data_IF_928995896772
#
_entry.id   IF_928995896772
#
_cell.length_a   1.000
_cell.length_b   1.000
_cell.length_c   1.000
_cell.angle_alpha   90.00
_cell.angle_beta   90.00
_cell.angle_gamma   90.00
#
_symmetry.space_group_name_H-M   'P 1'
#
loop_
_entity.id
_entity.type
_entity.pdbx_description
1 polymer ?
#
# COMPACT_ATOMS: atom_id res chain seq x y z
N UNK A 1 -0.26 -2.17 -4.28
CA UNK A 1 1.05 -1.56 -3.64
C UNK A 1 1.01 -2.49 -2.90
N UNK A 2 2.68 -2.09 -1.99
CA UNK A 2 2.95 -3.27 -1.41
C UNK A 2 3.65 -2.40 -0.23
N UNK A 3 3.25 -3.00 0.68
CA UNK A 3 3.62 -2.71 2.46
C UNK A 3 3.68 -3.78 3.12
N UNK A 4 4.17 -4.12 4.48
CA UNK A 4 4.71 -4.87 5.56
C UNK A 4 3.14 -5.44 6.14
N UNK A 5 1.96 -3.91 6.58
CA UNK A 5 1.01 -4.35 6.81
C UNK A 5 0.04 -4.88 6.23
N UNK A 6 -0.25 -4.44 4.72
CA UNK A 6 -0.83 -5.02 3.88
C UNK A 6 -0.64 -6.75 3.63
N UNK A 7 0.68 -7.16 3.17
CA UNK A 7 1.50 -8.16 3.08
C UNK A 7 0.89 -9.29 4.32
N UNK A 8 1.34 -8.67 5.66
CA UNK A 8 1.15 -9.28 6.67
C UNK A 8 0.14 -9.67 6.77
N UNK A 9 -1.18 -9.28 6.92
CA UNK A 9 -2.84 -9.60 6.56
C UNK A 9 -3.18 -10.29 5.27
N UNK A 10 -2.42 -10.44 4.68
CA UNK A 10 -2.28 -11.67 3.25
C UNK A 10 -1.86 -12.79 3.62
N UNK A 11 -0.90 -13.10 4.79
CA UNK A 11 -0.26 -13.76 5.15
C UNK A 11 -0.92 -14.59 6.51
N UNK A 12 -2.34 -13.45 7.22
CA UNK A 12 -2.46 -14.17 8.26
C UNK A 12 -4.07 -14.83 7.90
N UNK A 13 -4.31 -14.17 6.75
CA UNK A 13 -5.53 -15.43 5.93
C UNK A 13 -5.08 -16.54 5.77
N UNK A 14 -3.88 -16.94 5.51
CA UNK A 14 -3.34 -17.88 4.90
C UNK A 14 -2.81 -18.86 6.23
N UNK A 15 -3.04 -18.49 7.14
CA UNK A 15 -2.55 -18.69 8.54
C UNK A 15 -1.25 -19.32 8.15
N UNK A 16 -0.42 -18.01 7.38
CA UNK A 16 0.91 -18.81 6.76
C UNK A 16 2.25 -18.64 7.87
N UNK A 17 1.94 -18.07 9.28
CA UNK A 17 2.61 -17.90 10.66
C UNK A 17 2.92 -19.17 11.28
N UNK A 18 2.03 -20.50 11.28
CA UNK A 18 1.80 -21.65 11.70
C UNK A 18 2.83 -22.67 10.53
N UNK A 19 2.67 -22.12 9.16
CA UNK A 19 3.50 -22.81 8.20
C UNK A 19 5.14 -22.37 8.39
N UNK A 20 5.74 -21.58 9.45
CA UNK A 20 6.68 -21.31 9.07
C UNK A 20 7.66 -21.83 10.21
N UNK A 21 8.58 -22.40 9.27
CA UNK A 21 10.10 -23.22 10.57
C UNK A 21 10.71 -21.94 10.75
N UNK A 22 10.55 -22.36 12.49
CA UNK A 22 11.07 -20.82 12.83
C UNK A 22 11.79 -21.60 13.85
N UNK A 23 13.72 -21.53 14.53
CA UNK A 23 14.26 -21.60 15.52
C UNK A 23 13.45 -21.05 16.53
N UNK A 24 14.18 -22.15 17.31
CA UNK A 24 13.03 -21.99 18.89
C UNK A 24 13.10 -20.94 19.86
N UNK A 25 14.21 -19.72 19.56
CA UNK A 25 14.10 -18.46 20.44
C UNK A 25 12.68 -18.14 19.47
N UNK A 26 12.78 -17.62 18.83
CA UNK A 26 11.93 -16.89 17.56
C UNK A 26 10.82 -17.33 17.73
N UNK A 27 10.35 -18.64 17.66
CA UNK A 27 9.14 -18.84 17.83
C UNK A 27 8.27 -18.81 19.21
N UNK A 28 9.38 -18.79 20.32
CA UNK A 28 8.83 -18.51 21.87
C UNK A 28 8.83 -16.81 22.19
N UNK A 29 9.63 -16.01 21.02
CA UNK A 29 9.39 -15.01 20.90
C UNK A 29 8.17 -14.48 20.16
N UNK A 30 7.19 -15.05 20.08
CA UNK A 30 5.87 -14.62 19.03
C UNK A 30 6.12 -14.16 17.66
N UNK A 31 7.54 -15.04 17.10
CA UNK A 31 7.42 -14.82 15.78
C UNK A 31 7.09 -14.87 14.34
N UNK A 32 5.38 -15.62 15.13
CA UNK A 32 4.95 -16.71 13.98
C UNK A 32 3.61 -15.52 13.96
N UNK A 33 3.37 -14.66 15.15
CA UNK A 33 2.63 -13.52 14.56
C UNK A 33 3.48 -11.71 14.21
N UNK A 34 5.03 -12.29 14.19
CA UNK A 34 5.67 -11.27 13.65
C UNK A 34 5.20 -10.68 12.32
N UNK A 35 4.56 -9.17 11.95
CA UNK A 35 4.31 -8.56 10.72
C UNK A 35 5.53 -8.50 9.74
N UNK A 36 6.50 -8.29 10.29
CA UNK A 36 7.74 -8.46 9.15
C UNK A 36 7.99 -9.88 8.51
N UNK A 37 7.72 -10.60 9.73
CA UNK A 37 8.42 -12.09 8.71
C UNK A 37 7.19 -12.85 7.85
N UNK A 38 6.02 -12.40 8.72
CA UNK A 38 4.57 -12.82 7.82
C UNK A 38 4.64 -11.64 6.13
N UNK A 39 4.72 -10.66 6.27
CA UNK A 39 4.91 -10.00 4.93
C UNK A 39 6.36 -10.54 4.41
N UNK A 40 7.46 -11.01 5.05
CA UNK A 40 8.42 -11.76 4.00
C UNK A 40 8.19 -12.92 3.58
N UNK A 41 7.37 -13.62 4.44
CA UNK A 41 7.19 -15.11 4.48
C UNK A 41 6.65 -15.40 2.88
N UNK A 42 5.20 -14.23 3.10
CA UNK A 42 4.28 -13.98 1.89
C UNK A 42 5.31 -13.49 0.50
N UNK A 43 6.13 -12.70 0.66
CA UNK A 43 6.39 -12.34 -0.75
C UNK A 43 7.29 -13.41 -1.06
N UNK A 44 8.21 -14.76 -0.31
CA UNK A 44 8.73 -15.42 -0.38
C UNK A 44 7.61 -16.81 -1.33
N UNK A 45 6.71 -16.86 -0.63
CA UNK A 45 5.47 -17.73 -1.54
C UNK A 45 4.96 -17.45 -2.86
N UNK A 46 4.55 -15.90 -2.68
CA UNK A 46 4.75 -15.35 -4.19
C UNK A 46 5.89 -15.44 -5.07
N UNK A 47 7.12 -15.39 -4.50
CA UNK A 47 8.61 -15.87 -5.89
C UNK A 47 8.37 -17.07 -6.06
N UNK A 48 7.80 -17.92 -4.77
CA UNK A 48 7.76 -19.70 -5.36
C UNK A 48 6.80 -19.93 -6.18
N UNK A 49 5.24 -18.86 -6.30
CA UNK A 49 4.42 -19.59 -7.01
C UNK A 49 5.55 -18.64 -8.77
N UNK A 50 5.68 -17.49 -9.04
CA UNK A 50 6.23 -17.05 -9.87
C UNK A 50 7.46 -18.37 -10.32
N UNK A 51 8.13 -18.61 -10.18
CA UNK A 51 9.20 -19.78 -10.39
C UNK A 51 8.56 -20.99 -10.77
N UNK A 52 7.36 -21.16 -10.09
CA UNK A 52 6.64 -22.79 -10.47
C UNK A 52 5.73 -22.61 -12.01
N UNK A 53 4.70 -21.58 -11.64
CA UNK A 53 3.53 -21.47 -12.76
C UNK A 53 3.70 -20.12 -13.11
N UNK A 54 4.57 -18.99 -13.29
CA UNK A 54 5.06 -17.78 -13.76
C UNK A 54 4.36 -16.82 -13.56
N UNK A 55 4.63 -15.72 -14.54
CA UNK A 55 4.31 -14.05 -13.64
C UNK A 55 2.45 -14.22 -14.01
N UNK A 56 1.77 -14.76 -14.72
CA UNK A 56 0.37 -14.36 -14.69
C UNK A 56 -0.14 -15.01 -13.76
N UNK A 57 -0.20 -16.25 -12.90
CA UNK A 57 -0.43 -17.06 -12.00
C UNK A 57 0.04 -16.30 -10.51
N UNK A 58 1.48 -16.12 -10.58
CA UNK A 58 1.94 -14.99 -9.52
C UNK A 58 1.14 -13.84 -9.51
N UNK A 59 0.47 -13.11 -10.37
CA UNK A 59 -0.40 -11.45 -10.38
C UNK A 59 -1.35 -11.98 -10.06
N UNK A 60 -2.39 -12.48 -10.76
CA UNK A 60 -3.61 -13.04 -10.02
C UNK A 60 -3.89 -13.95 -8.91
N UNK A 61 -3.01 -14.74 -8.51
CA UNK A 61 -2.67 -15.03 -6.66
C UNK A 61 -2.68 -13.59 -6.29
N UNK A 62 -1.75 -12.97 -6.10
CA UNK A 62 -1.99 -11.83 -5.41
C UNK A 62 -3.27 -10.84 -5.74
N UNK A 63 -3.09 -10.62 -6.71
CA UNK A 63 -4.50 -9.63 -6.87
C UNK A 63 -5.90 -10.70 -6.33
N UNK A 64 -6.04 -11.29 -6.07
CA UNK A 64 -7.27 -12.16 -5.62
C UNK A 64 -7.27 -12.22 -4.36
N UNK A 65 -5.69 -11.87 -3.80
CA UNK A 65 -5.98 -11.67 -2.27
C UNK A 65 -5.81 -10.67 -1.94
N UNK A 66 -5.42 -9.71 -2.50
CA UNK A 66 -5.20 -8.25 -2.11
C UNK A 66 -7.20 -8.07 -2.13
N UNK A 67 -7.57 -8.12 -3.32
CA UNK A 67 -9.21 -7.96 -3.43
C UNK A 67 -9.85 -8.37 -2.12
N UNK A 68 -9.34 -9.59 -1.47
CA UNK A 68 -10.52 -9.93 -0.50
C UNK A 68 -10.02 -9.74 1.16
N UNK A 69 -9.23 -8.60 1.06
CA UNK A 69 -8.74 -7.91 2.03
C UNK A 69 -9.86 -7.00 2.51
N UNK A 70 -10.69 -6.66 3.92
CA UNK A 70 -11.99 -5.94 3.95
C UNK A 70 -11.59 -4.64 4.06
N UNK A 71 -11.43 -3.66 3.21
CA UNK A 71 -11.32 -2.19 2.16
C UNK A 71 -9.95 -2.86 2.58
N UNK A 72 -9.45 -2.02 0.56
CA UNK A 72 -7.91 -1.95 1.10
C UNK A 72 -7.80 -1.25 2.25
N UNK A 73 -6.33 -1.37 3.16
CA UNK A 73 -5.77 -0.76 3.56
C UNK A 73 -5.30 0.11 2.98
N UNK A 74 -6.11 1.62 2.95
CA UNK A 74 -5.53 2.29 2.06
C UNK A 74 -4.22 3.02 2.79
N UNK A 75 -2.96 3.03 1.81
CA UNK A 75 -1.67 3.39 2.44
C UNK A 75 -2.87 4.90 2.39
N UNK A 76 -2.58 5.60 3.88
CA UNK A 76 -2.99 6.62 4.45
C UNK A 76 -1.66 7.42 3.64
N UNK A 77 -1.08 7.79 2.27
CA UNK A 77 -0.54 8.81 2.02
C UNK A 77 -1.11 9.62 1.80
N UNK A 78 -1.59 10.38 3.15
CA UNK A 78 -1.77 11.79 2.91
C UNK A 78 -1.17 12.91 3.05
N UNK A 79 0.29 12.59 2.96
CA UNK A 79 1.48 13.11 2.70
C UNK A 79 1.59 13.31 1.55
N UNK A 80 1.49 12.55 0.46
CA UNK A 80 1.96 12.86 -0.61
C UNK A 80 0.76 12.94 -1.77
N UNK A 81 -0.55 12.73 -1.00
CA UNK A 81 -2.12 13.19 -1.81
C UNK A 81 -1.90 15.15 -1.14
N UNK A 82 -1.61 14.93 -0.14
CA UNK A 82 -1.55 16.49 0.08
C UNK A 82 -0.87 17.47 -0.52
N UNK A 83 0.60 17.14 -0.76
CA UNK A 83 1.42 17.54 -1.80
C UNK A 83 0.78 17.98 -3.14
N UNK A 84 0.66 16.55 -3.67
CA UNK A 84 -0.50 16.83 -5.06
C UNK A 84 -1.69 18.08 -4.65
N UNK A 85 -2.04 18.03 -3.84
CA UNK A 85 -3.61 19.16 -3.83
C UNK A 85 -2.90 20.38 -3.39
N UNK A 86 -1.83 20.42 -2.95
CA UNK A 86 -1.35 21.58 -2.09
C UNK A 86 -0.22 22.50 -3.40
N UNK A 87 0.16 21.74 -4.25
CA UNK A 87 1.11 21.60 -5.63
C UNK A 87 -0.59 22.76 -6.71
N UNK A 88 -1.68 21.90 -6.89
CA UNK A 88 -2.38 22.26 -7.56
C UNK A 88 -3.55 23.36 -7.24
N UNK A 89 -3.63 23.62 -5.84
CA UNK A 89 -4.48 24.55 -5.45
C UNK A 89 -3.89 25.94 -4.94
N UNK A 90 -2.23 25.93 -4.39
CA UNK A 90 -1.25 26.97 -4.10
C UNK A 90 -0.07 27.06 -4.43
N UNK A 91 0.53 25.87 -5.48
CA UNK A 91 1.58 26.04 -6.33
C UNK A 91 3.01 26.07 -5.32
N UNK A 92 2.29 25.25 -4.30
CA UNK A 92 3.70 25.28 -3.26
C UNK A 92 3.89 23.82 -2.53
N UNK A 93 4.67 23.67 -2.71
CA UNK A 93 5.18 22.31 -0.99
C UNK A 93 5.05 22.31 -0.08
N UNK A 94 3.96 21.07 0.86
CA UNK A 94 3.54 21.45 2.61
C UNK A 94 4.85 21.15 2.73
N UNK A 95 4.97 21.99 4.09
CA UNK A 95 6.31 21.70 5.36
C UNK A 95 5.38 21.36 6.53
N UNK A 96 5.91 20.31 7.25
CA UNK A 96 5.68 20.04 9.06
C UNK A 96 6.67 20.50 9.46
N UNK A 97 5.94 21.59 10.46
CA UNK A 97 6.80 21.37 12.05
C UNK A 97 6.47 20.22 13.15
N UNK A 98 7.44 19.91 13.67
CA UNK A 98 6.78 18.72 14.41
C UNK A 98 7.75 18.48 15.97
N UNK A 99 7.15 18.86 17.05
CA UNK A 99 7.44 18.97 18.10
C UNK A 99 7.34 17.53 19.32
N UNK A 100 7.76 16.95 19.43
CA UNK A 100 8.07 15.88 20.56
C UNK A 100 8.18 15.97 22.07
N UNK A 101 6.77 16.04 23.21
CA UNK A 101 7.07 15.84 24.52
C UNK A 101 7.27 14.31 24.95
N UNK A 102 7.38 14.30 26.22
CA UNK A 102 7.40 13.46 26.86
C UNK A 102 6.50 13.39 27.93
N UNK A 103 5.35 12.56 27.91
CA UNK A 103 4.08 12.55 29.08
C UNK A 103 4.20 10.97 29.82
N UNK A 104 4.98 11.13 31.14
CA UNK A 104 5.15 10.23 31.28
C UNK A 104 6.01 9.14 30.99
N UNK A 105 5.70 8.03 31.00
CA UNK A 105 6.46 6.73 30.34
C UNK A 105 6.30 6.63 28.31
N UNK A 106 4.99 7.43 27.93
CA UNK A 106 4.79 7.56 26.43
C UNK A 106 5.55 8.87 25.70
N UNK A 107 5.90 8.41 24.88
CA UNK A 107 6.44 9.97 23.92
C UNK A 107 4.95 10.13 23.28
N UNK A 108 4.91 11.55 22.92
CA UNK A 108 3.51 12.14 22.19
C UNK A 108 4.43 13.11 21.01
N UNK A 109 4.10 13.13 19.99
CA UNK A 109 4.02 13.56 19.01
C UNK A 109 2.97 14.93 18.57
N UNK A 110 3.71 15.97 18.40
CA UNK A 110 2.53 17.36 17.66
C UNK A 110 2.76 17.43 16.59
N UNK A 111 2.40 17.45 15.15
CA UNK A 111 2.77 18.17 14.21
C UNK A 111 1.66 18.79 13.36
N UNK A 112 2.13 20.25 13.06
CA UNK A 112 1.81 20.95 12.32
C UNK A 112 2.02 21.10 10.80
N UNK A 113 0.89 20.66 9.88
CA UNK A 113 1.65 21.14 8.22
C UNK A 113 1.22 22.54 7.95
N UNK A 114 1.56 23.02 7.14
CA UNK A 114 1.79 24.49 6.44
C UNK A 114 1.88 24.06 4.55
N UNK A 115 0.95 25.23 4.18
CA UNK A 115 1.24 25.52 2.69
C UNK A 115 1.33 27.05 2.23
N UNK A 116 2.45 27.65 2.74
CA UNK A 116 2.49 29.01 2.79
C UNK A 116 2.56 29.53 4.00
N UNK A 117 2.34 30.46 4.68
CA UNK A 117 2.56 31.12 6.06
C UNK A 117 0.97 30.68 6.99
N UNK A 118 -0.20 30.16 6.22
CA UNK A 118 -1.40 29.52 7.45
C UNK A 118 -1.07 27.75 7.59
N UNK A 119 -1.16 27.78 9.18
CA UNK A 119 -1.65 25.94 8.76
C UNK A 119 -2.76 25.42 8.80
N UNK A 120 -2.63 24.23 7.87
CA UNK A 120 -3.56 23.54 7.30
C UNK A 120 -4.36 22.44 7.87
N UNK A 121 -3.29 21.87 8.73
CA UNK A 121 -3.82 20.98 9.93
C UNK A 121 -2.91 20.51 11.13
N UNK A 122 -3.57 19.62 11.72
CA UNK A 122 -2.44 19.25 13.40
C UNK A 122 -2.75 17.85 13.19
N UNK A 123 -2.14 17.03 13.66
CA UNK A 123 -2.27 15.76 13.94
C UNK A 123 -1.46 15.60 15.23
N UNK A 124 -1.69 14.46 15.75
CA UNK A 124 -1.14 13.85 16.91
C UNK A 124 -0.03 12.37 16.93
N UNK A 125 0.46 12.08 17.42
CA UNK A 125 0.87 10.23 17.39
C UNK A 125 2.02 10.15 18.29
N UNK A 126 2.15 8.48 18.22
CA UNK A 126 3.11 8.09 19.23
C UNK A 126 4.76 8.32 18.83
N UNK A 127 4.70 8.22 17.59
CA UNK A 127 5.82 8.98 16.45
C UNK A 127 5.56 9.79 15.76
N UNK A 128 6.55 11.02 15.14
CA UNK A 128 6.87 12.00 14.58
C UNK A 128 5.98 11.32 13.04
N UNK A 129 6.03 10.19 12.31
CA UNK A 129 5.90 10.00 11.36
C UNK A 129 4.18 9.91 11.51
N UNK A 130 3.47 9.15 12.44
CA UNK A 130 2.24 9.16 13.08
C UNK A 130 1.52 10.27 13.02
N UNK A 131 1.91 11.35 13.87
CA UNK A 131 1.73 12.86 13.66
C UNK A 131 1.59 13.72 12.63
N UNK A 132 2.86 13.10 11.75
CA UNK A 132 2.80 14.42 10.31
C UNK A 132 1.46 13.22 9.67
N UNK A 133 1.29 12.42 9.10
CA UNK A 133 0.18 11.77 8.22
C UNK A 133 -0.88 12.30 8.85
N UNK A 134 -1.25 12.53 10.57
CA UNK A 134 -2.22 12.95 10.74
C UNK A 134 -2.53 14.31 10.70
N UNK A 135 -1.88 14.48 10.41
CA UNK A 135 -1.82 16.45 10.40
C UNK A 135 -2.07 16.69 8.58
N UNK A 136 -1.33 16.06 7.87
CA UNK A 136 -1.61 15.77 6.62
C UNK A 136 -3.20 14.90 6.01
N UNK A 137 -3.72 14.09 6.99
CA UNK A 137 -4.98 13.79 6.84
C UNK A 137 -6.00 14.84 7.71
N UNK A 138 -5.97 15.67 8.01
CA UNK A 138 -6.61 17.02 9.13
C UNK A 138 -6.65 18.05 8.07
N UNK A 139 -5.13 18.16 6.99
CA UNK A 139 -5.23 19.43 5.82
C UNK A 139 -5.95 18.72 4.95
N UNK A 140 -6.01 17.55 4.41
CA UNK A 140 -6.98 17.10 3.21
C UNK A 140 -8.29 17.26 3.78
N UNK A 141 -8.75 16.99 5.48
CA UNK A 141 -10.46 17.82 5.39
C UNK A 141 -10.93 18.58 5.50
N UNK A 142 -9.45 19.52 5.63
CA UNK A 142 -10.20 21.18 5.68
C UNK A 142 -10.04 21.48 4.14
N UNK A 143 -9.47 21.22 3.34
CA UNK A 143 -9.13 21.28 2.20
C UNK A 143 -10.16 20.62 0.95
N UNK A 144 -11.27 19.92 2.29
CA UNK A 144 -12.59 19.44 0.90
C UNK A 144 -11.78 17.99 0.40
N UNK A 145 -10.69 17.52 0.26
CA UNK A 145 -10.15 16.98 -0.79
C UNK A 145 -9.62 15.30 -0.09
N UNK A 146 -11.24 15.47 0.55
CA UNK A 146 -10.92 13.63 1.23
C UNK A 146 -10.99 12.39 -0.32
N UNK A 147 -10.56 11.50 0.37
CA UNK A 147 -11.37 10.04 -0.18
C UNK A 147 -12.55 9.84 0.26
N UNK A 148 -13.85 9.70 -0.60
CA UNK A 148 -15.28 9.27 -0.46
C UNK A 148 -15.11 8.31 1.17
N UNK A 149 -15.37 8.79 2.34
CA UNK A 149 -15.84 7.98 3.19
C UNK A 149 -17.22 6.99 2.87
N UNK A 150 -16.79 5.82 2.96
CA UNK A 150 -18.02 4.82 2.83
C UNK A 150 -19.48 5.50 3.76
N UNK A 151 -20.13 5.44 2.67
CA UNK A 151 -21.62 6.10 3.68
C UNK A 151 -22.28 4.60 4.14
N UNK A 152 -22.13 4.05 4.81
CA UNK A 152 -22.91 2.90 5.59
C UNK A 152 -24.02 4.39 5.90
N UNK A 153 -25.03 4.51 4.86
CA UNK A 153 -27.08 4.95 5.00
C UNK A 153 -27.11 3.90 5.02
N UNK A 154 -27.70 3.14 6.31
CA UNK A 154 -28.13 1.96 6.95
C UNK A 154 -29.83 2.88 6.46
N UNK A 155 -29.81 2.40 5.29
CA UNK A 155 -32.09 2.95 5.25
C UNK A 155 -32.47 2.00 5.75
N UNK A 156 -33.67 2.66 6.51
CA UNK A 156 -34.74 1.70 7.06
C UNK A 156 -35.02 1.03 6.60
N UNK A 157 -35.09 -0.25 6.74
CA UNK A 157 -35.83 -1.45 5.67
C UNK A 157 -37.64 -0.92 5.41
N UNK A 158 -37.40 -0.70 4.52
CA UNK A 158 -38.97 -0.28 4.56
C UNK A 158 -39.66 -2.14 4.23
N UNK A 159 -40.59 -2.37 5.20
CA UNK A 159 -40.96 -3.39 5.30
C UNK A 159 -42.08 -3.86 4.07
N UNK A 160 -41.99 -5.33 3.77
CA UNK A 160 -42.32 -5.78 2.28
C UNK A 160 -43.88 -5.57 2.69
N UNK A 161 -44.70 -5.22 1.76
CA UNK A 161 -45.82 -5.01 0.96
C UNK A 161 -45.88 -6.47 0.88
N UNK A 162 -47.20 -6.88 0.76
CA UNK A 162 -47.71 -8.56 0.42
C UNK A 162 -47.83 -8.29 -1.39
N UNK A 163 -47.23 -9.13 -1.51
CA UNK A 163 -47.50 -9.76 -3.29
C UNK A 163 -48.68 -10.03 -3.21
N UNK A 164 -49.93 -9.22 -4.16
CA UNK A 164 -51.06 -10.15 -4.67
C UNK A 164 -50.59 -10.92 -6.07
N UNK A 165 -51.02 -12.16 -5.59
CA UNK A 165 -51.00 -13.36 -7.02
C UNK A 165 -51.56 -12.32 -8.19
N UNK A 166 -50.93 -12.49 -9.13
CA UNK A 166 -51.51 -12.06 -10.41
C UNK A 166 -51.28 -13.55 -10.93
N UNK A 167 -52.70 -14.23 -11.87
CA UNK A 167 -53.01 -15.27 -12.77
C UNK A 167 -51.87 -15.65 -13.79
N UNK A 168 -51.17 -16.78 -14.12
CA UNK A 168 -50.72 -17.43 -14.60
C UNK A 168 -51.62 -17.41 -16.19
N UNK A 169 -50.88 -16.75 -17.32
CA UNK A 169 -51.03 -17.14 -18.67
C UNK A 169 -49.47 -17.33 -19.27
N UNK A 170 -50.03 -18.69 -20.51
CA UNK A 170 -49.45 -19.63 -20.72
C UNK A 170 -48.43 -19.87 -21.75
N UNK A 171 -47.73 -20.47 -22.11
CA UNK A 171 -46.49 -20.81 -22.98
C UNK A 171 -46.53 -20.21 -24.28
N UNK A 172 -45.56 -20.32 -24.71
CA UNK A 172 -45.13 -20.46 -26.15
C UNK A 172 -43.74 -20.79 -26.36
N UNK A 173 -43.48 -21.64 -26.60
CA UNK A 173 -41.75 -22.13 -26.96
C UNK A 173 -41.31 -21.80 -28.59
N UNK A 174 -40.39 -21.88 -29.20
CA UNK A 174 -39.57 -22.80 -30.16
C UNK A 174 -38.22 -22.70 -29.51
N UNK A 175 -38.37 -24.36 -29.92
CA UNK A 175 -37.26 -24.94 -31.00
C UNK A 175 -35.92 -24.44 -31.45
N UNK A 176 -34.32 -24.86 -30.72
CA UNK A 176 -33.25 -25.63 -31.45
C UNK A 176 -33.87 -26.31 -32.35
N UNK A 177 -32.90 -26.99 -33.72
CA UNK A 177 -31.66 -27.53 -33.66
C UNK A 177 -30.85 -27.30 -34.91
N UNK A 178 -29.44 -27.01 -34.24
CA UNK A 178 -28.64 -28.20 -35.29
C UNK A 178 -27.38 -27.97 -35.32
N UNK A 179 -26.39 -28.81 -34.69
CA UNK A 179 -24.96 -29.39 -35.22
C UNK A 179 -23.86 -28.54 -35.79
N UNK A 180 -22.94 -28.99 -35.81
CA UNK A 180 -21.63 -30.13 -35.46
C UNK A 180 -20.16 -29.27 -36.00
N UNK A 181 -18.98 -30.18 -35.34
CA UNK A 181 -17.90 -29.78 -35.86
C UNK A 181 -16.79 -29.66 -35.51
N UNK A 182 -16.06 -30.05 -34.61
CA UNK A 182 -14.50 -30.66 -35.07
C UNK A 182 -13.61 -29.04 -34.85
N UNK A 183 -12.78 -28.80 -33.88
CA UNK A 183 -11.15 -29.78 -33.82
C UNK A 183 -10.56 -29.17 -35.37
N UNK A 184 -9.38 -28.19 -34.91
CA UNK A 184 -7.75 -28.62 -34.94
C UNK A 184 -6.90 -27.33 -33.91
N UNK A 185 -5.99 -28.38 -33.45
CA UNK A 185 -5.14 -27.56 -32.54
C UNK A 185 -3.89 -27.38 -33.22
N UNK A 186 -3.81 -25.90 -33.27
CA UNK A 186 -1.93 -25.68 -34.34
C UNK A 186 -1.17 -25.24 -32.66
N UNK A 187 0.30 -26.31 -32.80
CA UNK A 187 0.86 -26.04 -31.85
C UNK A 187 1.86 -25.37 -32.53
N UNK A 188 2.02 -24.36 -32.22
CA UNK A 188 3.55 -23.59 -32.43
C UNK A 188 4.43 -23.53 -31.69
N UNK A 189 5.59 -24.07 -32.55
CA UNK A 189 6.81 -24.98 -31.75
C UNK A 189 7.53 -23.25 -32.18
N UNK A 190 8.53 -22.85 -30.92
CA UNK A 190 8.87 -21.50 -30.85
C UNK A 190 10.20 -21.96 -30.41
N UNK A 191 11.14 -21.71 -30.98
CA UNK A 191 13.08 -22.02 -31.30
C UNK A 191 13.47 -20.77 -30.16
N UNK A 192 14.20 -21.08 -29.17
CA UNK A 192 14.49 -19.96 -28.87
C UNK A 192 16.07 -19.55 -29.32
N UNK A 193 16.32 -18.27 -29.54
CA UNK A 193 17.76 -17.22 -30.14
C UNK A 193 18.66 -17.63 -29.28
N UNK A 194 20.06 -17.53 -29.22
CA UNK A 194 21.02 -17.69 -28.07
C UNK A 194 21.31 -16.58 -27.61
N UNK A 195 21.42 -16.34 -26.39
CA UNK A 195 22.03 -15.83 -25.65
C UNK A 195 23.27 -15.17 -25.55
N UNK A 196 24.44 -13.83 -25.68
CA UNK A 196 25.05 -13.62 -25.66
C UNK A 196 25.91 -13.46 -24.62
N UNK A 197 27.17 -13.82 -24.38
CA UNK A 197 27.89 -14.32 -23.10
C UNK A 197 28.78 -12.44 -22.81
N UNK A 198 28.44 -12.79 -21.67
CA UNK A 198 29.17 -11.30 -21.35
C UNK A 198 30.69 -11.38 -21.31
N UNK A 199 31.02 -10.18 -21.92
CA UNK A 199 32.69 -9.58 -22.24
C UNK A 199 32.95 -8.89 -20.77
N UNK A 200 33.88 -9.98 -20.13
CA UNK A 200 35.16 -9.42 -18.76
C UNK A 200 36.25 -8.42 -19.62
N UNK A 201 36.20 -6.99 -19.11
CA UNK A 201 37.20 -6.12 -19.63
C UNK A 201 37.72 -5.34 -18.84
N UNK A 202 38.87 -5.61 -18.24
CA UNK A 202 39.58 -5.07 -16.87
C UNK A 202 40.16 -3.42 -17.53
N UNK A 203 39.89 -2.38 -16.66
CA UNK A 203 40.91 -1.37 -16.79
C UNK A 203 40.90 -0.41 -15.73
N UNK A 204 42.28 -0.34 -14.95
CA UNK A 204 42.91 0.16 -13.98
C UNK A 204 43.04 2.10 -14.16
N UNK A 205 43.27 2.83 -13.02
CA UNK A 205 43.73 3.85 -12.62
C UNK A 205 42.78 5.04 -12.52
N UNK A 206 42.36 6.15 -12.00
CA UNK A 206 43.62 6.53 -10.70
C UNK A 206 42.53 7.56 -10.30
N UNK A 207 43.30 7.43 -9.10
CA UNK A 207 42.69 8.45 -7.45
C UNK A 207 41.81 10.13 -7.92
N UNK A 208 41.66 10.32 -6.92
CA UNK A 208 41.58 11.79 -6.30
C UNK A 208 40.41 11.79 -5.12
N UNK A 209 41.57 13.06 -4.72
CA UNK A 209 41.58 13.56 -3.15
C UNK A 209 40.11 13.75 -2.79
N UNK A 210 39.71 13.79 -1.11
CA UNK A 210 38.83 14.66 -0.58
C UNK A 210 37.66 15.78 -0.98
N UNK A 211 36.37 15.54 -0.41
CA UNK A 211 36.31 16.77 0.04
C UNK A 211 35.04 16.45 1.08
N UNK A 212 35.45 16.72 2.32
CA UNK A 212 34.15 16.70 3.59
C UNK A 212 33.34 18.26 3.25
N UNK A 213 32.49 18.15 3.61
CA UNK A 213 31.64 19.36 3.46
C UNK A 213 31.62 19.81 5.15
N UNK A 214 31.49 21.51 5.29
CA UNK A 214 32.65 21.73 6.01
C UNK A 214 30.85 22.00 7.32
N UNK A 215 31.54 22.38 8.47
CA UNK A 215 30.83 22.35 9.67
C UNK A 215 30.52 24.01 9.85
N UNK A 216 28.44 24.22 9.32
CA UNK A 216 28.38 25.54 10.33
C UNK A 216 28.60 25.39 11.56
N UNK A 217 29.80 26.47 12.38
CA UNK A 217 29.45 26.99 13.46
C UNK A 217 28.61 28.33 13.13
N UNK A 218 27.85 28.69 14.45
CA UNK A 218 27.04 29.67 14.51
C UNK A 218 27.90 30.83 15.18
N UNK A 219 28.24 31.65 14.56
CA UNK A 219 28.40 33.20 14.96
C UNK A 219 27.62 34.12 15.08
N UNK A 220 27.74 33.95 16.58
CA UNK A 220 26.35 35.03 17.33
C UNK A 220 27.55 36.14 17.13
N UNK A 221 27.16 37.27 16.29
CA UNK A 221 27.26 38.81 16.28
C UNK A 221 26.59 39.39 17.12
N UNK A 222 26.39 39.90 18.41
CA UNK A 222 25.56 41.11 18.44
C UNK A 222 26.56 42.11 17.90
N UNK A 223 25.79 43.70 18.14
CA UNK A 223 25.33 43.94 18.94
C UNK A 223 24.82 45.44 19.02
N UNK A 224 24.26 46.40 19.95
CA UNK A 224 23.87 47.78 20.27
C UNK A 224 22.44 47.50 20.15
N UNK A 225 21.30 48.40 20.52
CA UNK A 225 21.59 49.08 22.16
C UNK A 225 21.10 48.70 23.60
#
# INVERSE_FOLDING_TARGET
>A
MVNTNTLAQMAEQLDLGSYLNLGKGIAKGGGRNLKSLLANGFEAVLGAVFLDAGYDAAYHYYLNRYRSLPSPVQDENFKGRLQQVAQERFGQTPFYDSEGARVGSQREYTSVVFAGSEPLGTGHGATKQEAEQEAARAALRSLGAQPAAPVNATKPARSPRPRQRRPSRARSVPSAPNDAEASTATTLTVVPDPIPSPHLGEGQGEGRESEQPPVRSRQFGEPLE
#
